data_IF_884427094644
#
_entry.id   IF_884427094644
#
_cell.length_a   1.000
_cell.length_b   1.000
_cell.length_c   1.000
_cell.angle_alpha   90.00
_cell.angle_beta   90.00
_cell.angle_gamma   90.00
#
_symmetry.space_group_name_H-M   'P 1'
#
loop_
_entity.id
_entity.type
_entity.pdbx_description
1 polymer ?
#
# COMPACT_ATOMS: atom_id res chain seq x y z
N UNK A 1 5.48 18.65 33.11
CA UNK A 1 6.67 19.37 31.66
C UNK A 1 7.02 17.84 31.25
N UNK A 2 5.83 17.23 30.65
CA UNK A 2 6.55 15.60 30.14
C UNK A 2 7.16 15.81 28.79
N UNK A 3 8.83 15.35 28.91
CA UNK A 3 9.67 15.08 27.81
C UNK A 3 8.84 14.03 27.08
N UNK A 4 8.18 14.44 25.93
CA UNK A 4 7.62 13.35 24.64
C UNK A 4 9.20 12.58 24.53
N UNK A 5 9.84 11.55 24.38
CA UNK A 5 10.55 10.92 24.06
C UNK A 5 10.54 11.34 22.24
N UNK A 6 11.67 11.94 21.90
CA UNK A 6 11.37 11.95 20.24
C UNK A 6 11.74 10.71 20.19
N UNK A 7 10.56 9.83 19.60
CA UNK A 7 10.71 8.89 18.91
C UNK A 7 11.92 8.39 17.56
N UNK A 8 12.55 7.38 17.95
CA UNK A 8 13.54 7.25 16.75
C UNK A 8 12.90 7.42 15.48
N UNK A 9 12.85 8.60 14.74
CA UNK A 9 12.84 8.48 13.18
C UNK A 9 13.48 7.43 12.84
N UNK A 10 12.51 6.43 12.32
CA UNK A 10 12.77 5.31 11.25
C UNK A 10 12.85 5.59 9.84
N UNK A 11 14.36 5.68 10.00
CA UNK A 11 14.66 6.02 7.95
C UNK A 11 14.33 4.57 7.35
N UNK A 12 13.49 5.58 6.59
CA UNK A 12 13.13 4.61 5.37
C UNK A 12 13.36 4.51 4.06
N UNK A 13 14.38 3.59 3.93
CA UNK A 13 15.02 3.48 2.53
C UNK A 13 14.04 3.04 1.36
N UNK A 14 14.74 3.49 0.18
CA UNK A 14 13.62 3.17 -0.96
C UNK A 14 13.88 1.80 -1.17
N UNK A 15 12.51 1.25 -2.02
CA UNK A 15 12.07 0.04 -2.61
C UNK A 15 12.90 -0.72 -2.96
N UNK A 16 13.71 -1.74 -2.80
CA UNK A 16 14.49 -2.40 -3.95
C UNK A 16 13.64 -3.48 -5.17
N UNK A 17 13.44 -2.67 -5.95
CA UNK A 17 12.46 -3.45 -6.97
C UNK A 17 12.85 -5.13 -7.20
N UNK A 18 14.04 -5.16 -7.53
CA UNK A 18 14.43 -6.82 -8.00
C UNK A 18 14.91 -7.49 -7.06
N UNK A 19 14.38 -7.30 -5.21
CA UNK A 19 13.94 -8.27 -3.89
C UNK A 19 12.69 -8.84 -4.18
N UNK A 20 11.82 -7.51 -4.49
CA UNK A 20 10.44 -7.05 -4.42
C UNK A 20 9.77 -8.51 -5.46
N UNK A 21 10.88 -8.38 -6.70
CA UNK A 21 10.44 -9.32 -7.61
C UNK A 21 10.99 -10.39 -7.59
N UNK A 22 12.02 -11.26 -6.91
CA UNK A 22 12.43 -12.03 -6.22
C UNK A 22 11.87 -12.82 -5.12
N UNK A 23 10.80 -11.85 -4.15
CA UNK A 23 9.91 -12.77 -2.90
C UNK A 23 8.56 -12.75 -3.43
N UNK A 24 8.28 -11.77 -4.39
CA UNK A 24 6.96 -11.68 -5.04
C UNK A 24 6.46 -11.74 -6.01
N UNK A 25 7.36 -12.08 -6.90
CA UNK A 25 6.96 -12.42 -8.53
C UNK A 25 6.05 -13.26 -8.71
N UNK A 26 6.23 -13.96 -8.12
CA UNK A 26 5.06 -15.48 -7.87
C UNK A 26 3.77 -14.66 -7.83
N UNK A 27 3.40 -13.95 -7.54
CA UNK A 27 1.92 -13.24 -6.94
C UNK A 27 1.90 -12.47 -8.45
N UNK A 28 2.52 -12.47 -9.23
CA UNK A 28 2.16 -11.11 -10.45
C UNK A 28 1.58 -11.78 -11.08
N UNK A 29 1.03 -11.04 -12.48
CA UNK A 29 0.23 -11.55 -13.56
C UNK A 29 0.32 -10.61 -14.63
N UNK A 30 1.06 -11.15 -15.73
CA UNK A 30 0.34 -9.98 -17.52
C UNK A 30 -0.48 -10.28 -17.69
N UNK A 31 -1.18 -8.89 -17.70
CA UNK A 31 -2.84 -8.85 -17.96
C UNK A 31 -2.77 -8.11 -20.08
N UNK A 32 -2.65 -8.45 -20.94
CA UNK A 32 -3.20 -7.93 -22.51
C UNK A 32 -3.87 -6.74 -22.27
N UNK A 33 -4.99 -6.79 -21.54
CA UNK A 33 -6.25 -5.83 -21.32
C UNK A 33 -5.74 -4.51 -20.51
N UNK A 34 -4.31 -4.62 -19.68
CA UNK A 34 -4.13 -3.62 -18.99
C UNK A 34 -3.77 -2.46 -19.63
N UNK A 35 -4.16 -1.41 -19.49
CA UNK A 35 -4.42 -0.01 -20.13
C UNK A 35 -3.20 0.93 -19.37
N UNK A 36 -3.10 0.43 -18.18
CA UNK A 36 -2.41 1.38 -16.71
C UNK A 36 -0.88 1.53 -17.27
N UNK A 37 -0.74 2.80 -17.34
CA UNK A 37 0.46 2.74 -17.67
C UNK A 37 1.67 3.11 -16.07
N UNK A 38 2.81 2.97 -16.46
CA UNK A 38 3.53 2.35 -15.18
C UNK A 38 3.52 1.35 -14.34
N UNK A 39 3.05 0.07 -15.47
CA UNK A 39 3.48 -1.07 -15.25
C UNK A 39 4.98 -2.22 -14.96
N UNK A 40 5.18 -2.74 -13.80
CA UNK A 40 6.15 -3.33 -13.35
C UNK A 40 6.72 -4.25 -15.01
N UNK A 41 5.75 -5.02 -15.68
CA UNK A 41 5.85 -5.34 -16.86
C UNK A 41 6.21 -4.44 -17.92
N UNK A 42 6.25 -3.46 -17.94
CA UNK A 42 6.40 -2.41 -19.22
C UNK A 42 7.52 -1.47 -18.89
N UNK A 43 6.68 -0.23 -18.22
CA UNK A 43 7.37 1.19 -18.49
C UNK A 43 6.91 1.33 -17.18
N UNK A 44 7.76 2.26 -16.18
CA UNK A 44 7.76 2.43 -14.75
C UNK A 44 8.19 3.76 -14.57
N UNK A 45 8.73 4.58 -13.89
CA UNK A 45 9.16 5.54 -13.19
C UNK A 45 9.92 5.59 -12.17
N UNK A 46 11.11 5.27 -12.68
CA UNK A 46 12.49 5.51 -11.55
C UNK A 46 13.43 6.27 -11.76
N UNK A 47 13.65 7.09 -10.59
CA UNK A 47 14.51 8.30 -10.52
C UNK A 47 15.02 8.22 -9.07
N UNK A 48 16.48 9.41 -9.24
CA UNK A 48 16.62 9.71 -7.72
C UNK A 48 15.84 10.64 -7.18
N UNK A 49 14.74 11.02 -7.49
CA UNK A 49 13.66 11.71 -6.41
C UNK A 49 12.01 11.12 -6.36
N UNK A 50 11.83 10.06 -7.00
CA UNK A 50 10.75 9.16 -6.91
C UNK A 50 10.70 7.92 -7.46
N UNK A 51 10.22 6.83 -7.39
CA UNK A 51 9.30 5.33 -7.52
C UNK A 51 7.83 5.70 -7.98
N UNK A 52 7.59 5.42 -8.93
CA UNK A 52 6.04 5.61 -9.14
C UNK A 52 5.51 3.76 -10.53
N UNK A 53 5.17 3.10 -9.85
CA UNK A 53 4.70 2.26 -10.22
C UNK A 53 3.78 0.73 -9.74
N UNK A 54 3.03 0.18 -10.67
CA UNK A 54 1.97 -0.67 -10.94
C UNK A 54 2.31 -1.68 -10.89
N UNK A 55 2.53 -2.73 -9.95
CA UNK A 55 2.39 -4.30 -9.95
C UNK A 55 0.99 -5.36 -10.17
N UNK A 56 0.59 -5.66 -11.23
CA UNK A 56 -0.56 -6.42 -11.43
C UNK A 56 -0.40 -7.53 -10.92
N UNK A 57 -1.07 -8.02 -9.66
CA UNK A 57 -1.32 -8.98 -9.02
C UNK A 57 -2.42 -10.26 -10.01
N UNK A 58 -2.09 -11.61 -9.60
CA UNK A 58 -3.18 -12.76 -9.58
C UNK A 58 -4.48 -11.91 -9.79
N UNK A 59 -5.68 -12.96 -10.06
CA UNK A 59 -7.18 -12.87 -10.13
C UNK A 59 -7.37 -13.23 -8.86
N UNK A 60 -8.06 -12.52 -8.32
CA UNK A 60 -8.72 -12.86 -6.90
C UNK A 60 -10.31 -13.14 -7.08
N UNK A 61 -10.87 -14.50 -6.37
CA UNK A 61 -11.68 -14.88 -6.47
C UNK A 61 -13.08 -13.70 -6.42
N UNK A 62 -12.83 -12.98 -5.01
CA UNK A 62 -13.94 -12.14 -5.21
C UNK A 62 -13.45 -10.44 -5.56
N UNK A 63 -12.17 -9.88 -5.56
CA UNK A 63 -11.81 -8.92 -5.88
C UNK A 63 -11.56 -8.60 -7.48
N UNK A 64 -11.84 -9.77 -8.09
CA UNK A 64 -11.40 -9.71 -9.48
C UNK A 64 -10.03 -9.42 -9.87
N UNK A 65 -9.89 -8.85 -11.07
CA UNK A 65 -8.24 -8.15 -11.28
C UNK A 65 -7.51 -7.40 -10.63
N UNK A 66 -6.65 -7.40 -9.48
CA UNK A 66 -5.92 -6.67 -8.61
C UNK A 66 -4.24 -5.67 -8.65
N UNK A 67 -3.98 -4.93 -8.42
CA UNK A 67 -2.99 -4.32 -8.10
C UNK A 67 -2.66 -3.75 -7.19
N UNK A 68 -1.26 -3.46 -7.10
CA UNK A 68 -0.37 -2.55 -5.79
C UNK A 68 0.12 -1.67 -6.82
N UNK A 69 -0.63 -0.39 -6.39
CA UNK A 69 -0.03 1.00 -6.79
C UNK A 69 1.09 1.41 -6.01
N UNK A 70 2.31 2.04 -6.48
CA UNK A 70 3.22 1.90 -5.43
C UNK A 70 3.67 3.60 -5.97
N UNK A 71 3.33 4.33 -4.91
CA UNK A 71 4.35 6.27 -4.93
C UNK A 71 5.64 5.91 -4.12
N UNK A 72 6.58 6.55 -4.01
CA UNK A 72 7.64 6.98 -3.34
C UNK A 72 8.56 8.09 -4.05
N UNK A 73 8.59 9.24 -2.99
CA UNK A 73 9.55 10.25 -3.63
C UNK A 73 10.40 10.44 -2.12
N UNK A 74 11.63 10.91 -2.73
CA UNK A 74 12.70 10.85 -1.96
C UNK A 74 13.57 11.94 -1.75
N UNK A 75 14.10 12.22 -0.84
CA UNK A 75 14.55 13.47 -0.12
C UNK A 75 16.12 13.85 -0.56
N UNK A 76 17.00 14.72 -0.36
CA UNK A 76 18.17 14.68 -0.97
C UNK A 76 19.25 14.11 -0.58
N UNK A 77 18.93 12.73 0.62
CA UNK A 77 19.96 12.01 1.16
C UNK A 77 19.35 10.64 0.68
N UNK A 78 18.72 10.91 0.25
CA UNK A 78 18.17 9.43 -0.80
C UNK A 78 17.48 8.50 -0.38
N UNK A 79 16.49 8.60 1.26
CA UNK A 79 15.68 8.10 1.36
C UNK A 79 14.07 9.09 1.15
N UNK A 80 13.19 7.79 1.59
CA UNK A 80 11.76 7.86 1.26
C UNK A 80 11.27 9.19 2.40
N UNK A 81 10.69 9.97 1.63
CA UNK A 81 10.23 11.10 2.69
C UNK A 81 8.60 10.89 2.24
N UNK A 82 7.95 10.55 1.49
CA UNK A 82 6.69 10.12 1.45
C UNK A 82 6.57 8.83 0.40
N UNK A 83 5.65 8.04 1.11
CA UNK A 83 5.56 6.91 0.35
C UNK A 83 3.73 6.97 0.10
N UNK A 84 2.98 6.05 -0.81
CA UNK A 84 1.92 5.37 -0.80
C UNK A 84 1.46 4.68 -1.86
N UNK A 85 0.79 3.34 -0.91
CA UNK A 85 0.83 2.01 -1.33
C UNK A 85 -0.58 1.93 -1.49
N UNK A 86 -1.20 1.39 -2.82
CA UNK A 86 -2.73 1.29 -2.84
C UNK A 86 -2.94 0.08 -3.29
N UNK A 87 -3.69 -0.85 -2.57
CA UNK A 87 -4.35 -2.14 -3.18
C UNK A 87 -5.53 -1.66 -3.83
N UNK A 88 -5.58 -1.98 -5.33
CA UNK A 88 -7.12 -1.22 -5.94
C UNK A 88 -7.13 -2.78 -6.56
N UNK A 89 -8.26 -2.49 -7.21
CA UNK A 89 -8.95 -3.44 -8.98
C UNK A 89 -8.27 -2.09 -9.91
N UNK A 90 -7.75 -3.12 -11.09
CA UNK A 90 -7.25 -2.61 -12.05
C UNK A 90 -7.81 -2.92 -13.57
N UNK A 91 -8.63 -3.80 -12.99
CA UNK A 91 -9.23 -3.97 -14.28
C UNK A 91 -11.20 -4.21 -13.70
N UNK A 92 -11.79 -3.61 -13.65
CA UNK A 92 -13.17 -3.47 -13.36
C UNK A 92 -14.00 -4.66 -13.94
N UNK A 93 -14.67 -4.80 -12.70
CA UNK A 93 -15.40 -6.09 -12.92
C UNK A 93 -16.90 -5.23 -13.15
N UNK A 94 -17.87 -5.79 -14.40
CA UNK A 94 -19.38 -5.17 -14.37
C UNK A 94 -19.97 -5.10 -13.17
N UNK A 95 -20.46 -3.85 -12.71
CA UNK A 95 -21.08 -3.37 -11.36
C UNK A 95 -20.62 -3.01 -10.27
N UNK A 96 -19.35 -3.16 -10.45
CA UNK A 96 -18.27 -2.70 -9.31
C UNK A 96 -17.56 -1.15 -9.33
N UNK A 97 -18.29 -0.35 -8.73
CA UNK A 97 -18.46 1.21 -8.69
C UNK A 97 -16.41 1.49 -8.40
N UNK A 98 -16.34 0.87 -7.13
CA UNK A 98 -15.18 1.28 -6.51
C UNK A 98 -13.65 0.68 -7.12
N UNK A 99 -12.76 1.26 -7.28
CA UNK A 99 -11.36 0.86 -7.26
C UNK A 99 -10.52 0.43 -5.95
N UNK A 100 -10.99 0.98 -5.35
CA UNK A 100 -10.00 0.91 -3.56
C UNK A 100 -10.55 -0.36 -2.67
N UNK A 101 -8.95 -1.06 -2.85
CA UNK A 101 -9.89 -2.18 -1.83
C UNK A 101 -8.75 -1.99 -0.20
N UNK A 102 -7.43 -1.14 -0.36
CA UNK A 102 -6.38 -0.74 1.03
C UNK A 102 -5.78 0.05 0.09
N UNK A 103 -5.11 0.89 1.32
CA UNK A 103 -3.92 1.61 0.91
C UNK A 103 -3.34 2.16 2.07
N UNK A 104 -1.41 2.27 2.26
CA UNK A 104 -0.90 2.58 3.25
C UNK A 104 0.15 3.73 2.78
N UNK A 105 0.13 4.73 3.88
CA UNK A 105 0.68 5.73 3.18
C UNK A 105 1.26 6.59 4.30
N UNK A 106 2.05 7.68 4.56
CA UNK A 106 2.39 8.78 5.36
C UNK A 106 1.84 10.24 4.73
N UNK A 107 1.29 10.61 3.77
CA UNK A 107 0.76 11.71 3.39
C UNK A 107 0.64 12.50 4.82
N UNK A 108 1.47 14.00 5.35
CA UNK A 108 1.39 14.72 5.96
C UNK A 108 -0.26 15.37 6.33
N UNK A 109 -1.57 15.04 7.31
CA UNK A 109 -2.25 15.60 7.54
C UNK A 109 -1.50 16.26 9.26
N UNK A 110 -2.32 17.50 8.53
CA UNK A 110 -1.39 18.70 9.66
C UNK A 110 -2.73 18.57 10.83
N UNK A 111 -2.16 18.35 11.76
CA UNK A 111 -3.46 17.97 13.10
C UNK A 111 -4.45 19.07 13.12
N UNK A 112 -3.50 20.56 12.73
CA UNK A 112 -4.67 21.58 12.95
C UNK A 112 -5.84 21.88 12.13
N UNK A 113 -6.06 20.74 10.74
CA UNK A 113 -6.76 20.77 9.76
C UNK A 113 -7.58 19.56 9.40
N UNK A 114 -6.83 18.77 10.04
CA UNK A 114 -7.41 17.20 10.24
C UNK A 114 -8.63 16.59 10.85
N UNK A 115 -9.65 16.45 10.98
CA UNK A 115 -10.65 16.02 12.01
C UNK A 115 -10.18 15.11 12.63
N UNK A 116 -10.57 15.35 14.56
CA UNK A 116 -10.24 14.26 15.33
C UNK A 116 -10.45 12.99 15.08
N UNK A 117 -11.61 12.59 14.39
CA UNK A 117 -11.91 10.90 14.15
C UNK A 117 -11.49 10.21 12.90
N UNK A 118 -10.77 11.19 11.86
CA UNK A 118 -9.60 10.89 11.42
C UNK A 118 -8.09 10.73 12.12
N UNK A 119 -7.71 11.36 12.98
CA UNK A 119 -6.17 11.55 13.34
C UNK A 119 -6.23 10.06 14.25
N UNK A 120 -4.90 9.51 13.56
CA UNK A 120 -4.37 8.11 13.89
C UNK A 120 -3.11 8.06 15.14
N UNK A 121 -2.69 7.32 16.02
CA UNK A 121 -1.59 7.50 16.61
C UNK A 121 0.01 7.07 15.90
N UNK A 122 -0.11 6.41 14.90
CA UNK A 122 1.20 6.44 14.51
C UNK A 122 1.24 7.49 12.98
N UNK A 123 0.36 8.71 13.21
CA UNK A 123 0.87 9.77 12.01
C UNK A 123 2.69 10.18 12.20
N UNK A 124 2.57 10.69 11.18
CA UNK A 124 2.01 10.20 9.20
C UNK A 124 1.35 9.13 8.81
N UNK A 125 2.34 7.86 9.38
CA UNK A 125 1.86 6.72 8.94
C UNK A 125 0.34 6.10 8.91
N UNK A 126 -0.42 6.08 8.50
CA UNK A 126 -1.74 5.46 8.21
C UNK A 126 -2.52 4.31 7.10
N UNK A 127 -3.61 3.65 7.66
CA UNK A 127 -3.77 2.72 6.46
C UNK A 127 -5.17 3.00 6.31
N UNK A 128 -5.56 3.25 5.05
CA UNK A 128 -6.73 3.08 4.55
C UNK A 128 -7.58 1.66 4.85
N UNK A 129 -8.15 1.44 5.64
CA UNK A 129 -8.35 0.29 5.33
C UNK A 129 -10.23 -0.51 5.05
N UNK A 130 -11.00 0.63 4.53
CA UNK A 130 -12.41 0.56 4.19
C UNK A 130 -12.63 0.78 3.16
N UNK A 131 -12.47 -0.41 2.05
CA UNK A 131 -12.67 -0.43 0.48
C UNK A 131 -13.92 0.64 -0.12
N UNK A 132 -15.30 0.90 1.03
CA UNK A 132 -16.24 1.41 1.14
C UNK A 132 -15.64 3.15 1.44
N UNK A 133 -15.08 3.10 2.19
CA UNK A 133 -14.75 4.73 2.59
C UNK A 133 -13.60 4.90 2.60
N UNK A 134 -12.82 5.57 1.60
CA UNK A 134 -11.04 5.26 1.54
C UNK A 134 -10.83 6.57 2.71
N UNK A 135 -11.78 7.81 3.02
CA UNK A 135 -11.56 8.47 3.75
C UNK A 135 -10.88 7.92 5.29
N UNK A 136 -11.95 6.79 5.98
CA UNK A 136 -11.33 5.97 6.90
C UNK A 136 -10.50 5.43 7.25
N UNK A 137 -9.21 5.87 8.31
CA UNK A 137 -7.96 5.78 8.31
C UNK A 137 -7.74 5.29 9.58
N UNK A 138 -6.94 4.27 10.01
CA UNK A 138 -6.25 3.63 11.50
C UNK A 138 -5.00 3.55 11.45
N UNK A 139 -4.61 3.46 12.48
CA UNK A 139 -3.17 3.07 13.09
C UNK A 139 -2.32 2.12 12.23
N UNK A 140 -1.31 2.25 11.61
CA UNK A 140 -0.36 1.02 11.12
C UNK A 140 0.88 1.14 11.21
N UNK A 141 1.99 0.10 11.72
CA UNK A 141 3.16 0.06 11.58
C UNK A 141 3.89 -0.49 10.35
N UNK A 142 3.15 -1.04 9.13
CA UNK A 142 3.29 -1.38 8.10
C UNK A 142 4.08 0.26 7.06
N UNK A 143 4.91 0.16 6.59
CA UNK A 143 5.77 1.38 6.32
C UNK A 143 6.61 1.31 5.03
N UNK A 144 6.78 -0.29 4.40
CA UNK A 144 7.61 -0.46 3.44
C UNK A 144 6.62 -1.21 2.55
N UNK A 145 7.25 -1.21 1.16
CA UNK A 145 6.56 -1.76 0.43
C UNK A 145 6.28 -3.06 0.36
N UNK A 146 7.46 -4.02 1.13
CA UNK A 146 7.77 -5.55 1.41
C UNK A 146 6.75 -5.74 2.71
N UNK A 147 6.46 -5.08 3.73
CA UNK A 147 5.47 -5.55 4.30
C UNK A 147 3.75 -5.12 3.51
N UNK A 148 3.81 -4.22 3.11
CA UNK A 148 2.42 -4.47 2.18
C UNK A 148 2.52 -5.87 1.30
N UNK A 149 3.23 -5.77 0.71
CA UNK A 149 3.91 -7.28 -0.56
C UNK A 149 3.12 -8.56 0.99
N UNK A 150 3.68 -8.59 1.54
CA UNK A 150 3.44 -9.92 2.46
C UNK A 150 2.21 -9.10 3.05
N UNK A 151 1.17 -8.69 3.38
CA UNK A 151 -0.18 -8.20 3.49
C UNK A 151 -1.04 -8.74 3.01
N UNK A 152 -0.76 -8.42 1.97
CA UNK A 152 -1.41 -8.72 0.52
C UNK A 152 -1.84 -9.78 -0.37
N UNK A 153 -0.03 -10.52 -0.09
CA UNK A 153 0.18 -11.71 -0.61
C UNK A 153 -0.97 -13.22 0.05
N UNK A 154 -0.96 -13.01 1.56
CA UNK A 154 -2.02 -13.77 2.24
C UNK A 154 -3.49 -13.31 1.49
N UNK A 155 -3.95 -12.47 0.73
CA UNK A 155 -5.04 -12.31 -0.08
C UNK A 155 -5.17 -13.14 -1.14
N UNK A 156 -4.49 -13.23 -1.59
CA UNK A 156 -3.95 -13.35 -3.10
C UNK A 156 -3.55 -14.69 -3.38
N UNK A 157 -2.84 -15.59 -2.35
CA UNK A 157 -2.70 -16.70 -2.42
C UNK A 157 -3.93 -17.57 -1.59
N UNK A 158 -4.45 -17.34 -0.90
CA UNK A 158 -4.97 -17.94 0.09
C UNK A 158 -6.81 -17.80 -0.49
N UNK A 159 -6.96 -16.68 -1.67
CA UNK A 159 -8.62 -16.23 -2.29
C UNK A 159 -9.16 -15.71 -0.41
N UNK A 160 -8.78 -15.57 0.05
CA UNK A 160 -9.58 -14.88 1.50
C UNK A 160 -10.29 -13.38 1.04
N UNK A 161 -11.28 -13.01 1.58
CA UNK A 161 -11.65 -11.68 0.83
C UNK A 161 -11.53 -10.63 2.08
N UNK A 162 -10.95 -9.75 0.90
CA UNK A 162 -11.02 -8.65 2.46
C UNK A 162 -12.13 -7.61 2.66
N UNK A 163 -12.47 -7.31 3.19
CA UNK A 163 -14.45 -7.54 3.72
C UNK A 163 -14.02 -5.80 4.62
N UNK A 164 -12.66 -5.26 5.12
CA UNK A 164 -12.76 -3.97 6.45
C UNK A 164 -12.39 -4.89 7.38
N UNK A 165 -11.06 -4.52 7.75
CA UNK A 165 -10.40 -5.12 9.45
C UNK A 165 -11.39 -6.60 9.48
N UNK A 166 -10.59 -7.41 9.62
CA UNK A 166 -10.69 -8.70 10.29
C UNK A 166 -9.86 -7.83 11.47
N UNK A 167 -10.25 -7.42 12.42
CA UNK A 167 -10.07 -7.50 13.65
C UNK A 167 -9.76 -8.82 14.33
N UNK A 168 -9.45 -9.80 14.21
CA UNK A 168 -9.25 -10.95 14.70
C UNK A 168 -8.72 -12.37 14.00
N UNK A 169 -7.93 -11.98 12.89
CA UNK A 169 -6.94 -13.13 12.21
C UNK A 169 -5.66 -12.76 11.53
N UNK A 170 -4.86 -12.44 12.50
CA UNK A 170 -3.74 -12.37 12.25
C UNK A 170 -2.61 -12.67 13.67
N UNK A 171 -2.90 -13.88 14.23
CA UNK A 171 -2.24 -14.16 15.10
C UNK A 171 -1.13 -14.71 13.68
N UNK A 172 -0.02 -14.30 13.41
CA UNK A 172 0.54 -14.48 12.67
C UNK A 172 1.77 -14.98 13.95
N UNK A 173 1.74 -16.59 14.40
CA UNK A 173 2.98 -17.06 14.83
C UNK A 173 3.54 -16.69 16.21
N UNK A 174 3.71 -17.77 17.02
CA UNK A 174 4.46 -18.02 18.11
C UNK A 174 5.45 -18.48 17.40
#
# INVERSE_FOLDING_TARGET
MAWREKGSVTLLLPTDIDQILEDYGHLLKVYPALRERHSIFTDYKRTHKRLEVLFPLKEHPVHGITGLHVYEKYNDAGTVELYSYSWKRIIPTQGIQFSHISSWGNDPHPPETTPQHLQVTTEPHHHHYDPEQRSKRKSSYIRSLDQVFMYVAYYIETGEVYYKDVSSAVDLKR
#
